data_IF_052611523051
#
_entry.id   IF_052611523051
#
_cell.length_a   1.000
_cell.length_b   1.000
_cell.length_c   1.000
_cell.angle_alpha   90.00
_cell.angle_beta   90.00
_cell.angle_gamma   90.00
#
_symmetry.space_group_name_H-M   'P 1'
#
loop_
_entity.id
_entity.type
_entity.pdbx_description
1 polymer ?
#
# COMPACT_ATOMS: atom_id res chain seq x y z
N UNK A 1 3.14 18.66 -20.10
CA UNK A 1 3.76 19.35 -18.75
C UNK A 1 4.46 18.19 -18.42
N UNK A 2 4.92 16.87 -19.92
CA UNK A 2 6.03 15.82 -19.55
C UNK A 2 7.67 16.09 -20.78
N UNK A 3 7.54 16.88 -21.65
CA UNK A 3 8.43 17.07 -22.45
C UNK A 3 9.96 17.39 -21.51
N UNK A 4 9.76 17.69 -20.42
CA UNK A 4 10.88 18.57 -19.54
C UNK A 4 11.71 16.63 -18.79
N UNK A 5 10.49 15.99 -18.15
CA UNK A 5 11.11 14.59 -18.03
C UNK A 5 11.15 13.63 -18.85
N UNK A 6 11.99 13.86 -20.04
CA UNK A 6 11.94 13.31 -21.40
C UNK A 6 13.37 14.37 -21.68
N UNK A 7 13.52 15.34 -21.90
CA UNK A 7 15.07 15.72 -22.06
C UNK A 7 15.98 15.75 -20.70
N UNK A 8 17.28 15.30 -21.16
CA UNK A 8 18.24 14.92 -20.71
C UNK A 8 18.97 16.41 -21.48
N UNK A 9 19.76 17.31 -20.17
CA UNK A 9 19.58 16.85 -18.46
C UNK A 9 18.37 17.18 -17.62
N UNK A 10 17.80 18.13 -17.93
CA UNK A 10 16.81 19.06 -17.08
C UNK A 10 16.03 17.56 -16.48
N UNK A 11 15.92 16.59 -17.00
CA UNK A 11 15.12 15.75 -16.20
C UNK A 11 15.65 15.35 -15.01
N UNK A 12 16.75 14.91 -14.86
CA UNK A 12 17.37 14.50 -13.49
C UNK A 12 18.40 15.39 -13.17
N UNK A 13 18.27 16.47 -13.22
CA UNK A 13 18.56 17.76 -12.30
C UNK A 13 17.54 17.99 -11.86
N UNK A 14 16.33 18.38 -12.07
CA UNK A 14 15.09 18.37 -11.50
C UNK A 14 14.80 17.96 -11.09
N UNK A 15 15.11 16.16 -11.11
CA UNK A 15 14.01 15.18 -10.24
C UNK A 15 15.67 15.13 -8.79
N UNK A 16 16.74 15.26 -9.28
CA UNK A 16 17.57 15.30 -7.58
C UNK A 16 17.07 16.31 -6.89
N UNK A 17 17.03 17.23 -7.42
CA UNK A 17 16.47 18.78 -6.32
C UNK A 17 15.29 18.49 -6.11
N UNK A 18 14.28 17.79 -6.39
CA UNK A 18 13.32 17.64 -5.99
C UNK A 18 13.40 16.14 -4.72
N UNK A 19 14.19 15.07 -4.95
CA UNK A 19 14.29 14.46 -4.01
C UNK A 19 15.00 15.30 -2.37
N UNK A 20 16.15 15.98 -3.19
CA UNK A 20 16.88 16.39 -2.02
C UNK A 20 15.65 17.67 -1.27
N UNK A 21 15.27 18.10 -2.04
CA UNK A 21 13.91 19.06 -1.34
C UNK A 21 13.29 18.49 -0.15
N UNK A 22 12.75 17.10 -0.92
CA UNK A 22 11.87 16.18 0.05
C UNK A 22 12.20 15.69 1.33
N UNK A 23 13.51 14.68 0.64
CA UNK A 23 14.51 14.89 2.11
C UNK A 23 14.11 15.74 3.34
N UNK A 24 14.87 16.75 2.87
CA UNK A 24 14.96 18.28 3.63
C UNK A 24 13.49 18.38 4.89
N UNK A 25 12.45 18.24 3.97
CA UNK A 25 11.02 18.90 4.44
C UNK A 25 10.19 17.13 5.09
N UNK A 26 10.97 15.92 4.84
CA UNK A 26 10.59 15.02 5.45
C UNK A 26 11.60 15.18 6.80
N UNK A 27 12.48 14.90 6.89
CA UNK A 27 13.11 15.52 8.31
C UNK A 27 13.21 16.20 8.89
N UNK A 28 12.63 17.29 8.67
CA UNK A 28 12.05 18.88 9.69
C UNK A 28 10.80 18.12 10.28
N UNK A 29 9.58 17.57 9.83
CA UNK A 29 8.44 16.87 10.06
C UNK A 29 8.90 15.99 11.58
N UNK A 30 7.99 16.38 12.11
CA UNK A 30 7.40 15.63 13.40
C UNK A 30 6.96 14.14 13.28
N UNK A 31 7.07 13.11 13.84
CA UNK A 31 6.65 11.92 13.80
C UNK A 31 5.29 11.89 14.77
N UNK A 32 4.22 11.89 13.78
CA UNK A 32 2.76 11.46 13.95
C UNK A 32 2.36 10.36 14.71
N UNK A 33 1.44 9.74 15.43
CA UNK A 33 0.99 8.84 15.98
C UNK A 33 -0.35 8.83 15.69
N UNK A 34 -0.93 7.62 15.20
CA UNK A 34 -1.97 7.26 14.55
C UNK A 34 -2.59 6.35 15.29
N UNK A 35 -4.22 6.19 15.24
CA UNK A 35 -4.77 5.55 16.42
C UNK A 35 -4.03 4.75 17.53
N UNK A 36 -4.17 5.91 18.50
CA UNK A 36 -3.55 5.16 20.09
C UNK A 36 -5.01 5.19 20.59
N UNK A 37 -6.13 4.94 20.44
CA UNK A 37 -7.20 4.64 20.84
C UNK A 37 -7.59 3.34 20.38
N UNK A 38 -6.82 2.90 19.42
CA UNK A 38 -7.14 1.73 19.13
C UNK A 38 -7.43 0.52 19.86
N UNK A 39 -8.56 -0.62 19.99
CA UNK A 39 -8.56 -1.35 20.72
C UNK A 39 -9.36 -2.83 20.56
N UNK A 40 -8.71 -3.70 20.61
CA UNK A 40 -9.96 -4.86 20.26
C UNK A 40 -10.91 -4.89 20.95
N UNK A 41 -11.98 -5.02 19.80
CA UNK A 41 -13.34 -5.38 20.39
C UNK A 41 -13.55 -6.24 21.23
N UNK A 42 -14.45 -6.10 22.52
CA UNK A 42 -14.40 -6.43 23.87
C UNK A 42 -15.10 -8.13 23.46
N UNK A 43 -15.82 -8.10 22.35
CA UNK A 43 -16.13 -9.59 21.86
C UNK A 43 -15.48 -10.47 21.63
N UNK A 44 -14.16 -9.97 20.72
CA UNK A 44 -12.91 -10.54 20.69
C UNK A 44 -11.63 -10.83 21.31
N UNK A 45 -12.14 -10.61 22.82
CA UNK A 45 -11.32 -10.21 23.80
C UNK A 45 -11.73 -11.49 25.04
N UNK A 46 -12.81 -11.85 24.82
CA UNK A 46 -13.59 -13.30 25.20
C UNK A 46 -13.32 -14.60 24.33
N UNK A 47 -12.73 -14.15 22.98
CA UNK A 47 -12.70 -15.49 21.98
C UNK A 47 -11.76 -16.53 22.24
N UNK A 48 -11.95 -17.55 22.71
CA UNK A 48 -10.97 -18.93 22.75
C UNK A 48 -9.88 -19.23 21.93
N UNK A 49 -10.24 -19.05 20.25
CA UNK A 49 -9.74 -19.55 18.86
C UNK A 49 -8.67 -18.55 18.71
N UNK A 50 -7.23 -18.85 18.85
CA UNK A 50 -6.40 -17.83 17.98
C UNK A 50 -7.01 -17.65 16.44
N UNK A 51 -6.72 -16.24 16.23
CA UNK A 51 -7.20 -15.86 14.72
C UNK A 51 -5.49 -15.35 14.26
N UNK A 52 -5.37 -16.16 13.17
CA UNK A 52 -4.12 -15.49 12.34
C UNK A 52 -4.74 -15.53 10.52
N UNK A 53 -4.12 -14.45 10.02
CA UNK A 53 -4.70 -13.54 8.95
C UNK A 53 -3.05 -13.11 8.13
N UNK A 54 -3.01 -13.84 6.93
CA UNK A 54 -2.21 -13.90 6.23
C UNK A 54 -1.74 -13.01 4.65
N UNK A 55 -1.44 -11.47 4.85
CA UNK A 55 -1.05 -10.75 3.99
C UNK A 55 -0.47 -11.05 2.63
N UNK A 56 -0.85 -10.79 1.44
CA UNK A 56 0.47 -11.56 0.33
C UNK A 56 -0.09 -10.24 -0.44
N UNK A 57 1.48 -9.35 -0.56
CA UNK A 57 2.16 -8.57 -1.01
C UNK A 57 2.44 -9.13 -2.58
N UNK A 58 1.52 -8.57 -3.19
CA UNK A 58 1.79 -8.85 -4.76
C UNK A 58 3.06 -7.47 -5.22
N UNK A 59 3.32 -7.72 -6.53
CA UNK A 59 4.58 -7.27 -7.18
C UNK A 59 3.53 -6.21 -8.44
N UNK A 60 3.77 -7.04 -9.75
CA UNK A 60 3.68 -7.04 -11.05
C UNK A 60 2.42 -7.69 -11.14
N UNK A 61 1.75 -8.25 -10.62
CA UNK A 61 0.95 -8.47 -10.93
C UNK A 61 -0.60 -8.02 -11.34
N UNK A 62 -1.18 -8.07 -12.91
CA UNK A 62 -2.75 -7.10 -13.39
C UNK A 62 -3.35 -8.60 -13.60
N UNK A 63 -4.81 -7.75 -12.91
CA UNK A 63 -6.32 -8.32 -12.92
C UNK A 63 -6.27 -8.93 -13.89
N UNK A 64 -6.17 -7.93 -15.47
CA UNK A 64 -6.54 -8.51 -16.64
C UNK A 64 -5.65 -9.92 -17.15
N UNK A 65 -4.51 -10.17 -16.33
CA UNK A 65 -3.95 -11.65 -16.79
C UNK A 65 -4.75 -12.74 -15.15
N UNK A 66 -5.53 -12.87 -14.25
CA UNK A 66 -6.10 -13.80 -13.73
C UNK A 66 -7.21 -14.26 -14.12
N UNK A 67 -6.78 -15.40 -14.18
CA UNK A 67 -7.90 -16.33 -14.70
C UNK A 67 -9.26 -16.38 -14.07
N UNK A 68 -8.74 -16.55 -12.75
CA UNK A 68 -10.09 -16.21 -11.55
C UNK A 68 -10.94 -14.80 -12.21
N UNK A 69 -10.08 -14.22 -12.83
CA UNK A 69 -10.78 -12.87 -13.19
C UNK A 69 -12.13 -12.68 -14.45
N UNK A 70 -11.91 -13.73 -14.82
CA UNK A 70 -11.66 -13.80 -16.58
C UNK A 70 -11.04 -13.90 -17.70
N UNK A 71 -9.62 -13.84 -16.92
CA UNK A 71 -8.95 -14.07 -18.51
C UNK A 71 -8.68 -15.85 -19.00
N UNK A 72 -9.03 -15.59 -20.40
CA UNK A 72 -8.61 -16.93 -21.65
C UNK A 72 -8.09 -18.20 -21.07
N UNK A 73 -6.75 -17.62 -20.25
CA UNK A 73 -5.66 -18.23 -19.74
C UNK A 73 -6.06 -18.83 -18.76
N UNK A 74 -5.82 -20.07 -18.17
CA UNK A 74 -5.81 -20.74 -16.91
C UNK A 74 -4.84 -20.40 -15.69
N UNK A 75 -4.55 -19.37 -15.75
CA UNK A 75 -3.46 -18.74 -14.96
C UNK A 75 -3.11 -18.54 -13.36
N UNK A 76 -4.60 -19.11 -12.90
CA UNK A 76 -4.72 -19.22 -11.42
C UNK A 76 -5.52 -20.90 -11.09
N UNK A 77 -5.30 -22.33 -11.21
CA UNK A 77 -5.70 -23.10 -11.42
C UNK A 77 -6.04 -23.97 -10.29
N UNK A 78 -4.90 -23.43 -9.27
CA UNK A 78 -5.11 -23.97 -7.53
C UNK A 78 -5.99 -22.79 -6.88
N UNK A 79 -6.43 -21.62 -7.12
CA UNK A 79 -7.15 -20.39 -6.70
C UNK A 79 -8.86 -20.78 -7.08
N UNK A 80 -8.63 -21.44 -8.39
CA UNK A 80 -10.17 -21.58 -8.72
C UNK A 80 -10.93 -22.62 -8.24
N UNK A 81 -9.79 -23.66 -7.31
CA UNK A 81 -10.71 -25.12 -6.33
C UNK A 81 -11.01 -24.52 -5.36
N UNK A 82 -10.43 -23.05 -4.63
CA UNK A 82 -10.52 -23.07 -3.23
C UNK A 82 -12.00 -22.65 -2.58
N UNK A 83 -12.15 -23.59 -1.71
CA UNK A 83 -13.47 -22.90 -1.31
C UNK A 83 -13.70 -21.58 -0.44
N UNK A 84 -14.95 -21.04 -0.96
CA UNK A 84 -15.06 -20.11 -0.55
C UNK A 84 -14.06 -19.00 -0.52
N UNK A 85 -13.13 -19.01 -1.29
CA UNK A 85 -13.03 -17.42 -2.65
C UNK A 85 -13.77 -16.64 -2.61
N UNK A 86 -12.88 -15.39 -2.47
CA UNK A 86 -13.72 -14.38 -2.71
C UNK A 86 -12.48 -13.64 -3.83
N UNK A 87 -13.24 -12.85 -5.23
CA UNK A 87 -12.34 -12.17 -5.88
C UNK A 87 -12.84 -10.91 -6.43
N UNK A 88 -12.39 -10.28 -6.05
CA UNK A 88 -12.57 -8.77 -6.61
C UNK A 88 -12.36 -8.14 -8.16
N UNK A 89 -12.62 -7.93 -9.05
CA UNK A 89 -12.81 -7.29 -10.61
C UNK A 89 -12.05 -5.88 -10.21
N UNK A 90 -12.36 -5.11 -9.74
CA UNK A 90 -12.80 -3.70 -9.93
C UNK A 90 -11.74 -3.27 -8.54
N UNK A 91 -9.87 -3.34 -8.83
CA UNK A 91 -9.30 -2.85 -7.92
C UNK A 91 -8.30 -1.99 -8.21
N UNK A 92 -8.02 -1.24 -7.91
CA UNK A 92 -6.79 -0.37 -8.59
C UNK A 92 -5.91 0.00 -7.81
N UNK A 93 -4.91 -0.28 -7.93
CA UNK A 93 -3.47 0.08 -7.32
C UNK A 93 -3.19 1.88 -6.63
N UNK A 94 -2.48 2.47 -6.32
CA UNK A 94 -2.06 3.94 -5.10
C UNK A 94 -1.55 4.64 -6.19
N UNK A 95 -0.47 3.37 -6.96
CA UNK A 95 0.65 3.91 -8.10
C UNK A 95 1.29 2.66 -8.64
N UNK A 96 2.00 3.04 -9.63
CA UNK A 96 2.52 2.11 -10.52
C UNK A 96 3.71 1.39 -10.16
N UNK A 97 4.75 1.94 -9.10
CA UNK A 97 5.54 1.65 -8.88
C UNK A 97 5.24 0.99 -7.27
N UNK A 98 6.28 0.31 -6.69
CA UNK A 98 6.55 -0.79 -5.23
C UNK A 98 6.48 0.35 -4.43
N UNK A 99 7.72 1.29 -4.82
CA UNK A 99 8.06 2.50 -3.65
C UNK A 99 7.29 3.56 -3.64
N UNK A 100 6.12 3.75 -4.19
CA UNK A 100 4.72 4.80 -3.84
C UNK A 100 4.19 3.34 -3.16
N UNK A 101 3.31 2.39 -4.10
CA UNK A 101 1.97 1.52 -3.44
C UNK A 101 2.30 0.97 -2.35
N UNK A 102 3.34 0.50 -1.81
CA UNK A 102 3.20 -0.63 -0.81
C UNK A 102 3.46 0.17 0.32
N UNK A 103 4.28 1.86 0.51
CA UNK A 103 3.65 2.76 1.61
C UNK A 103 2.33 3.39 1.48
N UNK A 104 1.81 3.50 0.59
CA UNK A 104 0.56 3.80 0.29
C UNK A 104 -0.27 3.20 1.07
N UNK A 105 -0.65 1.64 0.94
CA UNK A 105 -1.55 0.35 0.83
C UNK A 105 -1.70 0.30 2.21
N UNK A 106 -0.24 0.58 2.85
CA UNK A 106 -0.50 0.65 4.66
C UNK A 106 -0.14 2.45 5.20
N UNK A 107 -0.65 2.78 4.65
CA UNK A 107 -0.79 4.75 5.04
C UNK A 107 -2.31 4.94 5.48
N UNK A 108 -2.46 5.73 6.48
CA UNK A 108 -4.11 6.18 6.58
C UNK A 108 -4.17 7.02 5.00
N UNK A 109 -3.46 7.36 4.29
CA UNK A 109 -3.72 8.20 3.48
C UNK A 109 -3.87 8.01 2.20
N UNK A 110 -5.59 7.83 1.80
CA UNK A 110 -6.31 7.58 0.54
C UNK A 110 -5.22 8.19 -0.74
N UNK A 111 -5.14 7.36 -2.00
CA UNK A 111 -4.88 7.40 -2.88
C UNK A 111 -4.33 9.41 -3.46
N UNK A 112 -5.55 9.90 -3.66
CA UNK A 112 -5.54 11.13 -3.70
C UNK A 112 -4.73 12.32 -2.79
N UNK A 113 -4.29 11.57 -1.71
CA UNK A 113 -4.04 12.54 -0.30
C UNK A 113 -2.59 12.07 -0.34
N UNK A 114 -2.23 10.72 -1.18
CA UNK A 114 -1.15 10.50 -0.76
C UNK A 114 0.61 11.10 -0.49
N UNK A 115 1.28 11.05 -0.11
CA UNK A 115 2.35 12.43 0.40
C UNK A 115 3.24 11.13 0.66
N UNK A 116 4.62 10.77 -0.22
CA UNK A 116 5.82 10.35 0.88
C UNK A 116 6.64 10.75 1.87
N UNK A 117 6.05 12.14 1.65
CA UNK A 117 7.01 12.49 3.27
C UNK A 117 6.08 12.21 4.65
N UNK A 118 4.76 12.58 4.07
CA UNK A 118 3.65 12.29 5.08
C UNK A 118 3.49 11.14 5.39
N UNK A 119 3.75 9.99 4.85
CA UNK A 119 3.60 8.24 5.07
C UNK A 119 4.69 8.17 5.47
N UNK A 120 5.85 8.61 5.44
CA UNK A 120 7.17 8.20 5.69
C UNK A 120 7.39 8.84 7.79
N UNK A 121 6.52 9.77 8.03
CA UNK A 121 6.34 10.52 8.96
C UNK A 121 5.36 10.43 9.87
N UNK A 122 4.68 9.30 9.92
CA UNK A 122 3.00 9.00 10.52
C UNK A 122 3.04 7.17 10.60
N UNK A 123 2.30 6.82 11.68
CA UNK A 123 2.52 5.67 11.87
C UNK A 123 1.56 5.03 10.43
N UNK A 124 1.55 3.77 10.62
CA UNK A 124 0.79 2.87 9.73
C UNK A 124 -0.05 2.30 9.99
N UNK A 125 -0.87 1.54 9.22
CA UNK A 125 -1.99 0.32 9.80
C UNK A 125 -1.24 -1.07 10.65
N UNK A 126 0.32 -1.15 10.23
CA UNK A 126 1.18 -2.32 10.90
C UNK A 126 1.27 -2.05 12.45
N UNK A 127 1.94 -0.59 12.71
CA UNK A 127 1.99 0.06 14.09
C UNK A 127 0.87 -0.34 14.58
N UNK A 128 -0.36 -0.07 14.52
CA UNK A 128 -1.50 0.23 15.06
C UNK A 128 -1.82 -0.83 15.42
N UNK A 129 -2.25 -2.02 14.66
CA UNK A 129 -2.36 -3.54 14.87
C UNK A 129 -1.26 -3.84 15.37
N UNK A 130 -0.04 -3.63 15.70
CA UNK A 130 1.03 -4.25 16.85
C UNK A 130 0.68 -3.52 18.17
N UNK A 131 -0.13 -2.30 17.99
CA UNK A 131 -0.26 -1.48 19.49
C UNK A 131 -1.82 -2.16 19.97
N UNK A 132 -2.50 -2.48 18.85
CA UNK A 132 -4.37 -2.85 19.67
C UNK A 132 -3.87 -4.53 20.50
N UNK A 133 -3.15 -5.03 19.70
CA UNK A 133 -3.00 -6.57 19.89
C UNK A 133 -3.51 -7.48 18.78
#
# INVERSE_FOLDING_TARGET
HELRLMMVPSNYIGASFGYLREQVVSAHQPFVKIGEDAQRNPAWQTHNRKSLTVLVVGESARAENFGILGYNRDTTPKLNKEAGLIAFTNVHSCGTETAVSVPCMFSNLGRNHYSASKAKNEEGLLDVLKRAG
#
